data_IF_829524963526
#
_entry.id   IF_829524963526
#
_cell.length_a   1.000
_cell.length_b   1.000
_cell.length_c   1.000
_cell.angle_alpha   90.00
_cell.angle_beta   90.00
_cell.angle_gamma   90.00
#
_symmetry.space_group_name_H-M   'P 1'
#
loop_
_entity.id
_entity.type
_entity.pdbx_description
1 polymer ?
#
# COMPACT_ATOMS: atom_id res chain seq x y z
N UNK A 1 6.18 -1.42 -8.35
CA UNK A 1 4.88 -1.29 -8.11
C UNK A 1 4.58 0.12 -8.16
N UNK A 2 3.76 0.57 -8.94
CA UNK A 2 3.06 2.17 -8.58
C UNK A 2 2.24 2.59 -7.46
N UNK A 3 2.78 3.20 -6.69
CA UNK A 3 1.78 4.16 -5.66
C UNK A 3 0.34 4.38 -5.75
N UNK A 4 0.01 4.76 -6.78
CA UNK A 4 -1.24 5.00 -7.17
C UNK A 4 -2.18 3.67 -7.70
N UNK A 5 -1.39 2.62 -8.03
CA UNK A 5 -1.99 1.53 -8.11
C UNK A 5 -2.35 0.81 -6.47
N UNK A 6 -1.43 1.04 -5.31
CA UNK A 6 -1.52 0.57 -4.54
C UNK A 6 -2.51 1.20 -4.13
N UNK A 7 -3.15 2.66 -4.13
CA UNK A 7 -3.95 3.54 -3.50
C UNK A 7 -5.19 2.94 -4.12
N UNK A 8 -5.38 2.80 -5.36
CA UNK A 8 -6.31 1.98 -5.59
C UNK A 8 -7.14 1.08 -5.12
N UNK A 9 -6.07 0.02 -5.25
CA UNK A 9 -6.17 -0.97 -5.05
C UNK A 9 -6.90 -1.20 -3.36
N UNK A 10 -6.50 -0.30 -2.25
CA UNK A 10 -6.92 -0.22 -0.83
C UNK A 10 -8.16 1.20 -1.18
N UNK A 11 -8.50 1.48 -2.02
CA UNK A 11 -9.24 2.75 -2.32
C UNK A 11 -9.01 4.28 -1.40
N UNK A 12 -8.61 4.14 -1.42
CA UNK A 12 -7.82 5.63 -0.74
C UNK A 12 -6.51 5.30 -0.31
N UNK A 13 -5.76 6.83 -0.16
CA UNK A 13 -4.12 7.21 0.43
C UNK A 13 -4.34 6.67 1.80
N UNK A 14 -5.30 7.11 2.88
CA UNK A 14 -5.71 6.81 4.43
C UNK A 14 -5.79 5.17 4.41
N UNK A 15 -6.72 4.68 3.66
CA UNK A 15 -7.17 3.18 3.94
C UNK A 15 -5.12 2.40 3.86
N UNK A 16 -4.32 2.76 2.65
CA UNK A 16 -3.45 2.10 2.52
C UNK A 16 -2.90 2.41 3.71
N UNK A 17 -2.53 3.61 3.81
CA UNK A 17 -1.64 3.70 5.23
C UNK A 17 -2.01 2.89 6.23
N UNK A 18 -3.25 2.86 6.63
CA UNK A 18 -4.28 2.20 7.82
C UNK A 18 -3.10 0.57 7.70
N UNK A 19 -3.85 -0.20 6.46
CA UNK A 19 -3.47 -1.21 6.11
C UNK A 19 -2.02 -1.75 6.49
N UNK A 20 -0.84 -0.47 6.45
CA UNK A 20 0.65 -1.15 6.40
C UNK A 20 0.59 -0.54 7.53
N UNK A 21 0.04 -0.09 9.03
CA UNK A 21 0.25 0.78 10.11
C UNK A 21 1.04 1.81 9.78
N UNK A 22 1.36 2.70 8.90
CA UNK A 22 1.78 3.74 8.35
C UNK A 22 0.80 5.51 8.50
N UNK A 23 1.79 6.12 8.54
CA UNK A 23 0.39 7.83 8.80
C UNK A 23 0.91 7.72 6.74
N UNK A 24 -0.52 8.62 6.71
CA UNK A 24 -0.98 9.15 5.06
C UNK A 24 0.71 9.82 5.02
N UNK A 25 1.38 10.89 5.45
CA UNK A 25 2.81 11.40 5.34
C UNK A 25 3.90 10.26 4.75
N UNK A 26 3.64 8.62 5.54
CA UNK A 26 5.08 8.12 4.96
C UNK A 26 4.71 7.59 3.62
N UNK A 27 3.31 7.81 3.25
CA UNK A 27 2.76 7.34 1.79
C UNK A 27 3.24 8.42 0.72
N UNK A 28 2.79 9.54 1.29
CA UNK A 28 3.81 10.61 0.44
C UNK A 28 5.21 10.64 0.04
N UNK A 29 5.90 9.96 0.94
CA UNK A 29 7.06 10.16 0.56
C UNK A 29 7.78 8.84 -0.23
N UNK A 30 6.76 8.62 -0.67
CA UNK A 30 7.47 7.34 -1.90
C UNK A 30 7.09 7.71 -3.07
N UNK A 31 6.79 8.82 -3.50
CA UNK A 31 6.48 8.99 -4.49
C UNK A 31 5.74 8.62 -6.07
N UNK A 32 6.34 8.08 -6.66
CA UNK A 32 5.83 7.40 -7.89
C UNK A 32 5.39 6.08 -7.54
N UNK A 33 6.76 5.13 -6.91
CA UNK A 33 6.70 3.97 -6.41
C UNK A 33 6.88 3.50 -5.37
N UNK A 34 6.07 2.70 -4.81
CA UNK A 34 6.27 1.71 -3.81
C UNK A 34 7.56 1.33 -3.36
N UNK A 35 7.99 1.87 -2.06
CA UNK A 35 9.42 1.11 -2.11
C UNK A 35 9.18 -0.41 -1.77
N UNK A 36 10.62 -1.22 -2.34
CA UNK A 36 10.34 -2.62 -2.28
C UNK A 36 10.14 -3.68 -1.18
N UNK A 37 10.17 -2.38 0.06
CA UNK A 37 10.02 -3.62 0.98
C UNK A 37 8.51 -3.49 1.48
N UNK A 38 7.40 -2.43 1.06
CA UNK A 38 6.16 -2.31 1.86
C UNK A 38 5.43 -2.80 0.18
N UNK A 39 6.71 -3.27 -1.32
CA UNK A 39 5.93 -4.00 -2.15
C UNK A 39 5.36 -4.98 -1.58
N UNK A 40 6.08 -5.77 -0.46
CA UNK A 40 6.03 -7.57 -0.57
C UNK A 40 5.21 -7.38 0.99
N UNK A 41 4.98 -6.33 1.21
CA UNK A 41 3.98 -6.01 2.41
C UNK A 41 2.58 -6.28 1.96
N UNK A 42 2.70 -5.29 0.90
CA UNK A 42 0.95 -4.60 0.21
C UNK A 42 0.60 -6.91 -0.44
N UNK A 43 1.12 -6.98 -0.63
CA UNK A 43 1.37 -8.16 -1.58
C UNK A 43 0.78 -9.45 -0.59
N UNK A 44 1.27 -9.41 0.33
CA UNK A 44 0.99 -10.41 1.25
C UNK A 44 -0.09 -10.07 1.69
N UNK A 45 -0.81 -8.55 2.48
CA UNK A 45 -2.15 -8.38 2.54
C UNK A 45 -3.27 -8.65 1.19
N UNK A 46 -2.42 -8.46 0.03
CA UNK A 46 -3.42 -8.74 -1.52
C UNK A 46 -3.67 -10.51 -1.26
N UNK A 47 -2.44 -11.15 -0.57
CA UNK A 47 -2.73 -12.69 -0.93
C UNK A 47 -3.91 -13.04 0.27
N UNK A 48 -3.58 -11.87 1.67
CA UNK A 48 -4.34 -12.34 2.36
C UNK A 48 -5.87 -12.20 2.15
N UNK A 49 -6.24 -11.47 1.60
CA UNK A 49 -7.61 -10.52 1.13
C UNK A 49 -7.72 -12.03 0.09
N UNK A 50 -7.46 -12.08 -1.02
CA UNK A 50 -7.82 -13.25 -1.62
C UNK A 50 -7.85 -14.53 -1.43
N UNK A 51 -7.48 -15.30 0.07
CA UNK A 51 -7.76 -16.48 0.66
C UNK A 51 -8.99 -16.09 1.66
N UNK A 52 -9.68 -15.51 1.33
CA UNK A 52 -10.80 -15.16 2.46
C UNK A 52 -12.22 -15.22 1.28
#
# INVERSE_FOLDING_TARGET
MKTAEAIEHFGSIRKLAEALGLSVQAVYRWGEDVPPLRVYQIKDLMADDASK
#
